data_IF_637904788372
#
_entry.id   IF_637904788372
#
_cell.length_a   1.000
_cell.length_b   1.000
_cell.length_c   1.000
_cell.angle_alpha   90.00
_cell.angle_beta   90.00
_cell.angle_gamma   90.00
#
_symmetry.space_group_name_H-M   'P 1'
#
loop_
_entity.id
_entity.type
_entity.pdbx_description
1 polymer ?
#
# COMPACT_ATOMS: atom_id res chain seq x y z
N UNK A 1 26.47 8.51 -2.78
CA UNK A 1 25.27 9.70 -2.62
C UNK A 1 24.75 10.11 -0.57
N UNK A 2 25.41 10.00 -0.33
CA UNK A 2 24.68 10.36 0.92
C UNK A 2 24.32 11.98 1.48
N UNK A 3 23.25 12.24 1.11
CA UNK A 3 22.30 13.78 1.43
C UNK A 3 22.96 14.24 2.95
N UNK A 4 23.47 15.61 2.68
CA UNK A 4 23.70 15.80 3.68
C UNK A 4 22.44 16.13 5.03
N UNK A 5 22.99 16.52 6.55
CA UNK A 5 22.21 15.61 7.56
C UNK A 5 20.94 16.94 7.50
N UNK A 6 21.61 18.78 7.08
CA UNK A 6 20.59 19.29 6.62
C UNK A 6 19.33 19.14 5.76
N UNK A 7 20.07 18.63 4.47
CA UNK A 7 18.79 18.11 3.34
C UNK A 7 18.22 16.61 3.80
N UNK A 8 18.43 15.75 5.03
CA UNK A 8 17.76 14.94 5.32
C UNK A 8 16.37 15.22 6.88
N UNK A 9 17.33 16.06 7.67
CA UNK A 9 16.26 17.07 8.15
C UNK A 9 14.99 17.75 7.20
N UNK A 10 15.40 18.32 6.03
CA UNK A 10 14.81 19.07 5.46
C UNK A 10 13.55 18.35 5.10
N UNK A 11 13.73 16.78 4.90
CA UNK A 11 12.94 16.19 3.85
C UNK A 11 11.89 15.60 5.21
N UNK A 12 12.57 15.27 6.78
CA UNK A 12 11.72 14.48 7.08
C UNK A 12 10.55 15.65 7.88
N UNK A 13 11.13 16.40 7.98
CA UNK A 13 10.23 17.91 8.35
C UNK A 13 9.04 18.28 7.21
N UNK A 14 8.97 17.68 6.13
CA UNK A 14 8.39 18.12 4.74
C UNK A 14 7.47 16.65 4.70
N UNK A 15 7.56 15.66 5.16
CA UNK A 15 7.40 14.34 5.00
C UNK A 15 6.47 14.07 6.23
N UNK A 16 6.73 15.02 7.37
CA UNK A 16 5.84 14.62 8.85
C UNK A 16 4.32 15.32 8.79
N UNK A 17 4.61 17.09 7.44
CA UNK A 17 3.52 17.90 7.30
C UNK A 17 2.96 17.38 5.95
N UNK A 18 3.11 16.01 5.48
CA UNK A 18 2.99 15.45 4.54
C UNK A 18 1.51 14.29 4.90
N UNK A 19 2.02 13.47 5.69
CA UNK A 19 1.57 12.60 6.78
C UNK A 19 0.37 13.16 7.22
N UNK A 20 0.93 14.33 8.11
CA UNK A 20 -0.17 15.07 9.26
C UNK A 20 -1.69 15.64 8.02
N UNK A 21 -1.11 16.05 6.99
CA UNK A 21 -2.27 15.97 6.39
C UNK A 21 -3.55 15.14 5.45
N UNK A 22 -2.56 13.67 4.89
CA UNK A 22 -2.93 13.10 4.67
C UNK A 22 -3.58 12.01 5.69
N UNK A 23 -3.62 12.00 7.24
CA UNK A 23 -4.14 11.67 8.34
C UNK A 23 -5.38 12.42 9.01
N UNK A 24 -5.45 13.79 8.35
CA UNK A 24 -6.31 14.79 8.65
C UNK A 24 -7.55 14.26 7.81
N UNK A 25 -7.34 14.05 6.39
CA UNK A 25 -8.32 13.81 5.30
C UNK A 25 -8.79 12.29 5.76
N UNK A 26 -8.08 11.26 6.29
CA UNK A 26 -8.47 10.16 6.26
C UNK A 26 -9.62 10.06 7.42
N UNK A 27 -9.05 10.78 8.85
CA UNK A 27 -9.94 11.05 9.57
C UNK A 27 -11.38 12.02 9.13
N UNK A 28 -10.98 12.93 8.41
CA UNK A 28 -12.58 13.07 7.63
C UNK A 28 -13.36 12.32 6.87
N UNK A 29 -13.30 11.34 6.17
CA UNK A 29 -13.44 10.17 5.51
C UNK A 29 -14.36 9.08 6.38
N UNK A 30 -13.42 8.68 7.01
CA UNK A 30 -13.30 7.27 7.49
C UNK A 30 -13.22 7.42 9.02
N UNK A 31 -13.61 8.69 9.55
CA UNK A 31 -13.67 9.02 11.10
C UNK A 31 -12.85 8.22 12.07
N UNK A 32 -13.27 7.91 13.30
CA UNK A 32 -12.68 6.61 14.18
C UNK A 32 -12.33 5.54 12.95
N UNK A 33 -12.85 4.81 12.21
CA UNK A 33 -13.13 3.52 11.34
C UNK A 33 -11.26 3.58 10.63
N UNK A 34 -10.81 4.93 10.20
CA UNK A 34 -9.67 4.82 8.87
C UNK A 34 -8.81 4.55 9.71
N UNK A 35 -8.34 4.26 11.14
CA UNK A 35 -7.36 2.82 11.50
C UNK A 35 -7.63 1.60 11.60
N UNK A 36 -9.07 0.94 11.90
CA UNK A 36 -9.62 -0.14 12.03
C UNK A 36 -9.51 -0.92 10.59
N UNK A 37 -8.98 -2.47 10.87
CA UNK A 37 -8.31 -2.81 9.86
C UNK A 37 -10.18 -3.28 9.07
N UNK A 38 -9.93 -2.83 7.94
CA UNK A 38 -11.72 -3.71 7.21
C UNK A 38 -11.71 -5.22 7.47
N UNK A 39 -13.06 -4.96 7.77
CA UNK A 39 -14.10 -6.37 8.73
C UNK A 39 -14.35 -7.16 7.91
N UNK A 40 -14.13 -6.46 6.11
CA UNK A 40 -13.98 -7.47 5.24
C UNK A 40 -12.86 -8.43 4.76
N UNK A 41 -13.73 -9.53 4.09
CA UNK A 41 -12.27 -10.59 4.11
C UNK A 41 -10.89 -9.42 3.13
N UNK A 42 -9.88 -9.68 3.26
CA UNK A 42 -8.68 -9.86 2.35
C UNK A 42 -9.50 -9.47 0.68
N UNK A 43 -9.01 -8.91 -0.01
CA UNK A 43 -9.26 -9.08 -2.15
C UNK A 43 -8.44 -9.75 -2.34
N UNK A 44 -8.65 -10.85 -3.29
CA UNK A 44 -7.48 -11.39 -4.44
C UNK A 44 -6.44 -10.63 -4.57
N UNK A 45 -5.50 -9.99 -4.60
CA UNK A 45 -4.58 -8.59 -4.93
C UNK A 45 -4.14 -9.09 -6.81
N UNK A 46 -4.13 -10.26 -6.78
CA UNK A 46 -4.27 -10.80 -8.42
C UNK A 46 -5.62 -9.70 -9.11
N UNK A 47 -6.51 -10.67 -8.52
CA UNK A 47 -8.32 -10.48 -9.32
C UNK A 47 -8.48 -8.93 -9.06
N UNK A 48 -8.10 -8.09 -8.27
CA UNK A 48 -8.38 -6.44 -8.09
C UNK A 48 -7.44 -5.95 -8.82
N UNK A 49 -6.33 -5.93 -8.96
CA UNK A 49 -5.25 -5.55 -10.23
C UNK A 49 -6.18 -5.53 -11.34
N UNK A 50 -6.17 -7.00 -12.37
CA UNK A 50 -6.65 -7.03 -13.35
C UNK A 50 -8.11 -6.42 -13.28
N UNK A 51 -9.08 -6.20 -12.10
CA UNK A 51 -10.39 -5.82 -12.17
C UNK A 51 -10.20 -4.08 -12.48
N UNK A 52 -9.42 -3.54 -11.82
CA UNK A 52 -8.90 -2.19 -11.73
C UNK A 52 -8.56 -1.88 -13.39
N UNK A 53 -7.26 -2.84 -13.70
CA UNK A 53 -6.95 -2.27 -15.15
C UNK A 53 -8.11 -2.78 -15.98
N UNK A 54 -9.07 -3.67 -15.93
CA UNK A 54 -9.91 -4.00 -16.81
C UNK A 54 -10.89 -2.99 -17.21
N UNK A 55 -11.16 -1.85 -15.92
CA UNK A 55 -12.23 -0.45 -15.98
C UNK A 55 -11.85 0.96 -16.49
N UNK A 56 -10.00 0.36 -15.96
CA UNK A 56 -9.51 1.69 -16.35
C UNK A 56 -9.40 1.80 -18.38
N UNK A 57 -9.04 0.59 -18.74
CA UNK A 57 -8.89 0.33 -20.00
C UNK A 57 -10.30 -0.08 -20.38
N UNK A 58 -10.68 1.42 -21.05
CA UNK A 58 -12.39 1.34 -21.89
C UNK A 58 -12.16 0.37 -22.53
N UNK A 59 -13.25 -0.47 -22.64
CA UNK A 59 -13.37 -1.45 -23.81
C UNK A 59 -13.26 -0.29 -25.17
N UNK A 60 -12.25 -0.29 -25.84
CA UNK A 60 -12.27 0.18 -26.53
C UNK A 60 -12.75 -1.03 -27.89
N UNK A 61 -14.04 -0.62 -28.38
CA UNK A 61 -15.20 -1.74 -29.35
C UNK A 61 -14.05 -2.97 -29.66
N UNK A 62 -14.83 -4.16 -29.13
CA UNK A 62 -14.38 -5.06 -30.02
C UNK A 62 -14.50 -5.45 -31.45
N UNK A 63 -13.99 -4.97 -31.89
CA UNK A 63 -13.68 -4.64 -33.41
C UNK A 63 -12.45 -4.89 -34.24
N UNK A 64 -11.63 -6.56 -34.12
CA UNK A 64 -10.68 -6.78 -34.69
C UNK A 64 -10.31 -8.08 -34.04
N UNK A 65 -10.71 -8.64 -35.13
CA UNK A 65 -10.56 -10.22 -34.83
C UNK A 65 -9.03 -10.50 -34.49
N UNK A 66 -9.20 -11.38 -33.66
CA UNK A 66 -7.48 -11.59 -32.84
C UNK A 66 -7.19 -13.02 -33.63
N UNK A 67 -5.85 -12.29 -34.61
CA UNK A 67 -5.24 -13.47 -35.04
C UNK A 67 -4.24 -13.89 -33.85
N UNK A 68 -3.56 -14.76 -33.19
CA UNK A 68 -3.04 -15.50 -32.19
C UNK A 68 -1.50 -15.86 -32.24
N UNK A 69 -1.17 -14.66 -32.61
CA UNK A 69 0.55 -14.22 -32.96
C UNK A 69 0.66 -13.06 -31.98
N UNK A 70 -0.02 -11.89 -31.59
CA UNK A 70 0.21 -10.89 -30.87
C UNK A 70 0.77 -10.88 -28.82
N UNK A 71 0.07 -12.43 -28.80
CA UNK A 71 -0.19 -12.20 -27.34
C UNK A 71 1.34 -12.70 -26.61
N UNK A 72 2.44 -13.24 -27.21
CA UNK A 72 3.58 -13.57 -25.97
C UNK A 72 4.15 -12.43 -26.20
N UNK A 73 4.07 -11.40 -27.26
CA UNK A 73 5.36 -9.89 -26.81
C UNK A 73 5.03 -9.11 -25.59
N UNK A 74 3.63 -9.23 -24.85
CA UNK A 74 2.79 -7.85 -24.48
C UNK A 74 3.02 -8.25 -23.20
N UNK A 75 3.91 -9.68 -22.67
CA UNK A 75 4.06 -9.70 -21.34
C UNK A 75 5.19 -9.50 -20.77
N UNK A 76 6.34 -8.64 -21.52
CA UNK A 76 7.61 -8.81 -21.42
C UNK A 76 8.38 -7.70 -20.65
N UNK A 77 7.57 -6.82 -20.17
CA UNK A 77 7.95 -5.18 -20.16
C UNK A 77 7.52 -4.73 -18.28
N UNK A 78 7.02 -5.94 -17.23
CA UNK A 78 6.92 -4.63 -16.42
C UNK A 78 7.70 -5.99 -14.91
N UNK A 79 8.38 -6.28 -14.79
CA UNK A 79 9.65 -7.08 -14.06
C UNK A 79 10.38 -5.95 -13.92
N UNK A 80 10.35 -5.23 -12.72
CA UNK A 80 10.60 -5.52 -11.37
C UNK A 80 10.68 -3.78 -10.51
N UNK A 81 9.67 -4.02 -9.38
CA UNK A 81 10.03 -3.13 -8.75
C UNK A 81 9.72 -3.92 -7.27
N UNK A 82 10.62 -4.05 -6.44
CA UNK A 82 10.52 -4.71 -5.18
C UNK A 82 9.68 -4.50 -4.24
N UNK A 83 8.80 -5.05 -3.70
CA UNK A 83 8.23 -5.08 -2.71
C UNK A 83 8.30 -6.08 -1.57
N UNK A 84 9.89 -5.93 -0.99
CA UNK A 84 10.18 -6.57 0.15
C UNK A 84 9.84 -6.26 1.28
N UNK A 85 8.55 -6.02 1.82
CA UNK A 85 8.49 -6.28 3.15
C UNK A 85 6.71 -6.88 3.59
N UNK A 86 7.33 -8.27 3.95
CA UNK A 86 5.98 -9.32 4.10
C UNK A 86 6.82 -10.38 5.21
N UNK A 87 7.31 -10.38 6.33
CA UNK A 87 8.05 -10.79 7.18
C UNK A 87 9.04 -10.31 8.54
N UNK A 88 8.36 -9.20 9.31
CA UNK A 88 8.31 -9.56 10.23
C UNK A 88 7.73 -8.92 11.57
N UNK A 89 6.87 -9.76 11.33
CA UNK A 89 5.55 -10.34 12.68
C UNK A 89 5.76 -11.36 13.95
N UNK A 90 7.08 -11.08 14.34
CA UNK A 90 7.84 -12.08 15.44
C UNK A 90 7.04 -11.30 16.24
N UNK A 91 6.35 -12.41 17.33
CA UNK A 91 6.10 -12.35 18.44
C UNK A 91 6.23 -11.12 19.54
N UNK A 92 5.21 -10.76 19.81
CA UNK A 92 5.11 -9.72 21.18
C UNK A 92 5.40 -10.93 22.54
N UNK A 93 7.00 -10.82 22.98
CA UNK A 93 6.05 -11.38 24.13
C UNK A 93 5.32 -10.76 25.39
N UNK A 94 4.38 -10.98 25.90
CA UNK A 94 3.18 -10.97 26.55
C UNK A 94 3.60 -10.79 28.17
N UNK A 95 4.61 -9.69 28.77
CA UNK A 95 5.04 -9.61 29.92
C UNK A 95 4.91 -8.13 30.32
N UNK A 96 4.26 -7.35 31.00
CA UNK A 96 4.71 -5.74 32.27
C UNK A 96 3.68 -6.28 32.98
N UNK A 97 3.98 -6.85 34.01
CA UNK A 97 3.07 -6.94 35.70
C UNK A 97 2.89 -5.54 35.95
N UNK A 98 1.41 -5.11 36.35
CA UNK A 98 1.50 -3.83 37.02
C UNK A 98 1.70 -3.84 38.18
N UNK A 99 2.54 -2.87 38.68
CA UNK A 99 3.20 -2.73 40.43
C UNK A 99 1.70 -2.34 41.71
N UNK A 100 2.26 -3.69 42.06
CA UNK A 100 1.89 -3.22 42.75
C UNK A 100 1.72 -2.63 44.27
N UNK A 101 1.09 -1.65 44.71
CA UNK A 101 0.88 -0.14 45.48
C UNK A 101 1.33 -0.99 47.22
N UNK A 102 2.72 -0.31 47.38
CA UNK A 102 2.84 -0.97 49.52
C UNK A 102 1.76 -0.04 49.93
N UNK A 103 1.19 -1.36 51.10
CA UNK A 103 0.45 -0.67 52.24
C UNK A 103 1.35 0.07 53.38
#
# INVERSE_FOLDING_TARGET
>A
MGTSEEELERLAREEILRESKRGAERAKEFGAYGWEKPRVRPANKVFLRNTILSTIRRPQAKSAKRTDSERASSMSSTSSAQHEDCAKRAKLPSSSQKPKKPS
#
